data_IF_797339143309
#
_entry.id   IF_797339143309
#
_cell.length_a   1.000
_cell.length_b   1.000
_cell.length_c   1.000
_cell.angle_alpha   90.00
_cell.angle_beta   90.00
_cell.angle_gamma   90.00
#
_symmetry.space_group_name_H-M   'P 1'
#
loop_
_entity.id
_entity.type
_entity.pdbx_description
1 polymer ?
#
# COMPACT_ATOMS: atom_id res chain seq x y z
N UNK A 1 9.04 -9.09 28.87
CA UNK A 1 9.46 -8.11 27.44
C UNK A 1 8.79 -8.83 26.40
N UNK A 2 9.19 -10.27 26.07
CA UNK A 2 7.92 -11.10 25.18
C UNK A 2 6.61 -11.50 25.81
N UNK A 3 6.01 -11.51 26.58
CA UNK A 3 4.72 -11.37 26.41
C UNK A 3 3.69 -10.74 26.62
N UNK A 4 4.38 -8.97 26.75
CA UNK A 4 3.69 -8.22 26.62
C UNK A 4 3.52 -7.66 24.86
N UNK A 5 3.86 -8.20 24.38
CA UNK A 5 4.04 -7.82 22.45
C UNK A 5 3.05 -9.06 22.24
N UNK A 6 3.62 -10.38 22.65
CA UNK A 6 2.36 -11.34 22.02
C UNK A 6 0.73 -11.01 22.86
N UNK A 7 0.83 -10.21 23.71
CA UNK A 7 -0.82 -9.97 24.19
C UNK A 7 -1.09 -9.00 23.57
N UNK A 8 -0.33 -8.01 22.94
CA UNK A 8 -0.97 -6.68 22.48
C UNK A 8 -1.49 -6.69 20.75
N UNK A 9 -0.63 -7.99 20.59
CA UNK A 9 -0.99 -8.60 19.14
C UNK A 9 -2.23 -8.98 18.86
N UNK A 10 -2.24 -10.10 20.13
CA UNK A 10 -3.33 -10.76 20.40
C UNK A 10 -5.01 -9.64 20.53
N UNK A 11 -4.70 -8.76 21.10
CA UNK A 11 -6.00 -7.59 21.57
C UNK A 11 -6.00 -7.37 19.65
N UNK A 12 -5.09 -6.48 20.08
CA UNK A 12 -5.24 -6.12 18.41
C UNK A 12 -5.81 -6.44 17.27
N UNK A 13 -5.46 -8.22 16.97
CA UNK A 13 -6.38 -9.08 16.56
C UNK A 13 -8.02 -9.08 16.71
N UNK A 14 -8.59 -9.17 18.04
CA UNK A 14 -9.74 -9.45 18.23
C UNK A 14 -10.21 -8.03 17.98
N UNK A 15 -9.52 -6.51 18.39
CA UNK A 15 -9.99 -5.52 17.81
C UNK A 15 -10.48 -5.81 16.11
N UNK A 16 -9.76 -5.75 15.55
CA UNK A 16 -9.62 -5.69 14.78
C UNK A 16 -11.18 -7.01 13.80
N UNK A 17 -10.97 -7.80 14.25
CA UNK A 17 -11.78 -8.93 14.00
C UNK A 17 -13.19 -8.26 14.47
N UNK A 18 -13.62 -8.22 15.24
CA UNK A 18 -14.97 -7.25 16.31
C UNK A 18 -15.15 -5.90 15.24
N UNK A 19 -14.24 -5.20 14.76
CA UNK A 19 -14.74 -3.99 13.96
C UNK A 19 -14.95 -4.78 12.51
N UNK A 20 -14.20 -5.76 12.06
CA UNK A 20 -14.64 -5.63 10.80
C UNK A 20 -15.99 -6.90 10.71
N UNK A 21 -16.92 -7.64 11.30
CA UNK A 21 -17.47 -8.45 11.45
C UNK A 21 -18.78 -7.45 11.49
N UNK A 22 -18.51 -5.86 12.46
CA UNK A 22 -19.25 -4.95 12.28
C UNK A 22 -19.67 -3.86 11.30
N UNK A 23 -18.79 -4.05 10.20
CA UNK A 23 -18.43 -3.15 9.30
C UNK A 23 -17.75 -1.93 9.55
N UNK A 24 -17.92 -1.91 10.35
CA UNK A 24 -17.38 -0.68 11.30
C UNK A 24 -15.57 0.31 10.80
N UNK A 25 -14.96 -0.80 10.33
CA UNK A 25 -13.41 -0.61 9.69
C UNK A 25 -13.58 1.28 9.19
N UNK A 26 -14.34 1.49 8.77
CA UNK A 26 -14.59 2.94 7.68
C UNK A 26 -14.76 4.34 8.91
N UNK A 27 -14.94 3.91 9.82
CA UNK A 27 -15.49 5.18 11.04
C UNK A 27 -14.85 5.05 12.05
N UNK A 28 -13.69 5.78 11.78
CA UNK A 28 -12.78 6.13 12.38
C UNK A 28 -12.97 7.04 13.92
N UNK A 29 -14.03 7.80 14.23
CA UNK A 29 -14.28 8.35 15.14
C UNK A 29 -14.93 7.25 16.27
N UNK A 30 -16.05 5.86 15.69
CA UNK A 30 -16.49 5.49 15.93
C UNK A 30 -15.36 4.49 17.36
N UNK A 31 -14.39 4.35 15.89
CA UNK A 31 -13.27 3.24 16.81
C UNK A 31 -12.33 3.75 17.76
N UNK A 32 -11.99 5.36 17.65
CA UNK A 32 -11.35 5.90 18.06
C UNK A 32 -12.05 6.01 19.83
N UNK A 33 -12.92 6.25 19.93
CA UNK A 33 -14.05 6.23 20.47
C UNK A 33 -14.06 4.93 21.92
N UNK A 34 -14.19 3.81 21.08
CA UNK A 34 -13.94 2.62 21.63
C UNK A 34 -12.79 2.05 22.40
N UNK A 35 -11.81 3.01 21.58
CA UNK A 35 -10.22 3.08 22.20
C UNK A 35 -10.16 3.44 23.25
N UNK A 36 -10.77 4.17 23.65
CA UNK A 36 -10.49 5.08 24.81
C UNK A 36 -10.32 4.52 26.33
N UNK A 37 -10.95 3.54 26.33
CA UNK A 37 -10.67 2.08 27.48
C UNK A 37 -9.39 1.39 27.16
N UNK A 38 -9.03 1.28 26.14
CA UNK A 38 -7.73 0.26 25.89
C UNK A 38 -6.47 1.04 26.32
N UNK A 39 -5.38 -0.17 26.85
CA UNK A 39 -4.27 0.46 27.22
C UNK A 39 -3.81 0.74 25.89
N UNK A 40 -2.79 1.91 26.73
CA UNK A 40 -2.22 2.65 25.43
C UNK A 40 -1.35 2.73 23.95
N UNK A 41 -0.72 1.35 24.46
CA UNK A 41 0.17 0.68 23.78
C UNK A 41 -0.68 0.24 22.94
N UNK A 42 -1.74 -0.85 23.13
CA UNK A 42 -2.86 -1.51 22.61
C UNK A 42 -3.47 -0.94 21.23
N UNK A 43 -3.41 0.29 21.45
CA UNK A 43 -4.47 1.63 20.81
C UNK A 43 -3.24 1.86 19.78
N UNK A 44 -1.84 2.41 20.22
CA UNK A 44 -1.27 2.89 19.26
C UNK A 44 -0.84 1.88 18.10
N UNK A 45 -0.66 0.14 18.61
CA UNK A 45 -0.59 -0.51 17.45
C UNK A 45 -1.71 -0.80 16.58
N UNK A 46 -2.90 -0.97 17.30
CA UNK A 46 -4.35 -1.11 16.28
C UNK A 46 -4.43 0.30 15.58
N UNK A 47 -3.91 1.11 15.84
CA UNK A 47 -4.27 2.78 15.34
C UNK A 47 -3.60 2.27 13.99
N UNK A 48 -2.03 2.08 14.01
CA UNK A 48 -0.78 1.89 12.87
C UNK A 48 -1.45 0.64 12.08
N UNK A 49 -2.13 -0.11 12.86
CA UNK A 49 -2.85 -1.65 11.69
C UNK A 49 -3.76 -0.82 10.99
N UNK A 50 -4.76 0.07 11.67
CA UNK A 50 -5.89 0.68 10.69
C UNK A 50 -5.33 1.85 9.91
N UNK A 51 -4.04 2.24 9.64
CA UNK A 51 -3.57 3.01 8.87
C UNK A 51 -3.09 2.97 7.79
N UNK A 52 -2.28 1.40 8.14
CA UNK A 52 -1.79 0.42 6.54
C UNK A 52 -3.56 0.00 5.92
N UNK A 53 -4.23 -0.47 6.83
CA UNK A 53 -4.97 -0.95 6.18
C UNK A 53 -6.03 -0.01 4.74
N UNK A 54 -6.20 1.34 5.95
CA UNK A 54 -6.64 2.40 5.43
C UNK A 54 -5.93 2.33 3.69
N UNK A 55 -4.91 2.51 3.74
CA UNK A 55 -3.96 2.26 2.86
C UNK A 55 -4.24 1.85 1.82
N UNK A 56 -4.13 0.38 2.12
CA UNK A 56 -4.57 -1.03 1.26
C UNK A 56 -6.10 -0.87 0.70
N UNK A 57 -6.81 -0.49 1.51
CA UNK A 57 -8.22 -0.04 1.06
C UNK A 57 -8.85 1.11 -0.01
N UNK A 58 -7.27 1.91 -0.10
CA UNK A 58 -7.57 3.11 -0.96
C UNK A 58 -8.51 4.23 -0.01
N UNK A 59 -8.97 4.08 1.00
CA UNK A 59 -9.67 4.97 2.15
C UNK A 59 -8.82 5.87 2.57
N UNK A 60 -8.64 7.25 1.58
CA UNK A 60 -7.83 8.58 1.65
C UNK A 60 -8.16 9.38 2.98
N UNK A 61 -9.34 9.21 2.84
CA UNK A 61 -10.24 10.39 4.48
C UNK A 61 -9.58 9.97 5.49
N UNK A 62 -9.95 8.67 6.05
CA UNK A 62 -9.02 7.98 7.23
C UNK A 62 -7.55 7.51 7.55
N UNK A 63 -7.31 7.96 6.45
CA UNK A 63 -5.60 7.83 6.24
C UNK A 63 -5.03 8.72 6.61
N UNK A 64 -5.54 9.85 6.15
CA UNK A 64 -5.68 11.31 6.22
C UNK A 64 -5.74 12.12 7.36
N UNK A 65 -6.76 11.07 8.01
CA UNK A 65 -6.83 11.56 9.81
C UNK A 65 -5.78 11.17 10.49
N UNK A 66 -5.66 10.01 10.48
CA UNK A 66 -4.54 8.95 11.00
C UNK A 66 -3.02 10.04 11.08
N UNK A 67 -2.53 10.19 9.84
CA UNK A 67 -1.51 11.24 9.67
C UNK A 67 -1.42 12.19 10.18
N UNK A 68 -2.74 13.14 10.19
CA UNK A 68 -3.26 14.05 11.37
C UNK A 68 -2.71 14.34 12.64
N UNK A 69 -3.03 13.12 13.26
CA UNK A 69 -2.62 12.62 14.68
C UNK A 69 -0.86 12.29 14.75
N UNK A 70 -0.46 12.37 13.80
CA UNK A 70 1.43 11.93 14.13
C UNK A 70 1.28 10.22 13.61
N UNK A 71 0.53 9.32 13.32
CA UNK A 71 0.82 8.28 12.97
C UNK A 71 1.34 8.13 11.74
N UNK A 72 2.55 6.63 11.92
CA UNK A 72 3.21 6.49 10.50
C UNK A 72 3.02 4.73 10.36
N UNK A 73 2.97 4.48 9.26
CA UNK A 73 3.25 2.62 9.34
C UNK A 73 4.74 2.46 8.41
N UNK A 74 5.25 1.23 8.01
CA UNK A 74 6.36 1.16 7.07
C UNK A 74 5.66 0.47 6.22
N UNK A 75 5.27 1.20 5.31
CA UNK A 75 5.12 0.93 3.69
C UNK A 75 5.59 0.16 3.07
N UNK A 76 4.84 -1.66 2.59
CA UNK A 76 5.46 -2.21 1.81
C UNK A 76 4.91 -2.03 0.46
N UNK A 77 5.37 -2.75 -0.71
CA UNK A 77 5.13 -2.70 -2.08
C UNK A 77 3.46 -3.73 -2.20
N UNK A 78 3.19 -4.62 -1.12
CA UNK A 78 2.32 -5.22 -1.06
C UNK A 78 1.18 -4.12 -0.63
N UNK A 79 1.24 -3.51 0.24
CA UNK A 79 0.35 -2.49 0.41
C UNK A 79 0.21 -1.25 -0.73
N UNK A 80 0.94 -1.18 -1.76
CA UNK A 80 0.80 -0.36 -2.78
C UNK A 80 -0.08 -1.28 -3.67
N UNK A 81 0.22 -2.64 -3.92
CA UNK A 81 -0.46 -3.41 -4.91
C UNK A 81 -1.80 -3.42 -4.82
N UNK A 82 -2.49 -3.81 -3.14
CA UNK A 82 -3.75 -4.03 -2.77
C UNK A 82 -4.46 -2.07 -2.81
N UNK A 83 -3.67 -1.01 -2.46
CA UNK A 83 -4.07 -0.17 -2.89
C UNK A 83 -4.78 0.20 -4.52
N UNK A 84 -3.81 -0.30 -4.97
CA UNK A 84 -3.91 -0.14 -6.41
C UNK A 84 -5.27 -0.59 -7.43
N UNK A 85 -5.65 -2.21 -6.67
CA UNK A 85 -6.59 -2.95 -7.25
C UNK A 85 -8.11 -2.37 -6.31
N UNK A 86 -8.00 -1.52 -5.21
CA UNK A 86 -9.00 -0.65 -4.91
C UNK A 86 -9.66 0.38 -5.28
N UNK A 87 -8.28 0.93 -6.45
CA UNK A 87 -8.80 2.50 -6.75
C UNK A 87 -9.81 2.12 -7.53
N UNK A 88 -10.93 2.92 -7.38
CA UNK A 88 -12.46 2.85 -8.34
C UNK A 88 -12.94 4.26 -8.52
N UNK A 89 -12.01 5.88 -8.08
CA UNK A 89 -12.15 7.11 -8.22
C UNK A 89 -11.12 7.50 -8.20
N UNK A 90 -11.04 9.25 -8.46
CA UNK A 90 -10.03 9.74 -8.75
C UNK A 90 -8.98 9.91 -7.58
N UNK A 91 -9.66 10.41 -6.78
CA UNK A 91 -8.89 10.09 -4.70
C UNK A 91 -8.46 9.10 -4.77
N UNK A 92 -7.07 8.91 -4.30
CA UNK A 92 -6.23 7.69 -3.76
C UNK A 92 -5.04 8.24 -3.54
N UNK A 93 -4.68 6.72 -2.94
CA UNK A 93 -3.78 6.93 -1.77
C UNK A 93 -2.60 7.00 -2.18
N UNK A 94 -2.31 6.24 -3.88
CA UNK A 94 -0.92 6.05 -4.47
C UNK A 94 -0.26 7.35 -4.82
N UNK A 95 -1.23 8.26 -5.10
CA UNK A 95 -1.26 9.89 -5.81
C UNK A 95 -0.73 10.83 -4.54
N UNK A 96 -1.33 10.04 -3.22
CA UNK A 96 -0.50 11.53 -2.56
C UNK A 96 0.08 11.25 -1.66
N UNK A 97 0.87 9.52 -1.80
CA UNK A 97 1.63 8.91 -1.19
C UNK A 97 2.97 9.36 -2.75
N UNK A 98 3.27 10.00 -3.74
CA UNK A 98 3.86 9.46 -4.85
C UNK A 98 5.10 9.76 -4.64
N UNK A 99 5.59 10.61 -3.94
CA UNK A 99 7.17 10.45 -3.49
C UNK A 99 7.85 9.07 -2.53
N UNK A 100 7.15 8.42 -1.80
CA UNK A 100 7.14 7.47 -0.86
C UNK A 100 6.99 6.23 -1.56
N UNK A 101 5.72 5.88 -2.68
CA UNK A 101 5.72 4.99 -4.00
C UNK A 101 7.10 4.93 -4.96
N UNK A 102 7.58 6.19 -5.25
CA UNK A 102 8.30 6.33 -6.69
C UNK A 102 9.63 5.64 -5.51
N UNK A 103 9.99 6.07 -4.60
CA UNK A 103 11.34 6.13 -3.68
C UNK A 103 11.15 4.66 -3.00
N UNK A 104 10.19 4.10 -2.39
CA UNK A 104 9.94 3.28 -1.88
C UNK A 104 11.07 1.86 -2.48
N UNK A 105 11.46 1.36 -1.26
CA UNK A 105 12.84 0.07 -1.67
C UNK A 105 12.46 -1.30 -1.05
N UNK A 106 11.86 -1.94 -1.71
CA UNK A 106 10.59 -3.57 -1.00
C UNK A 106 11.26 -4.42 -2.44
N UNK A 107 11.40 -5.25 -2.03
CA UNK A 107 11.23 -6.83 -2.71
C UNK A 107 9.79 -6.46 -3.63
N UNK A 108 10.13 -6.80 -4.77
CA UNK A 108 8.85 -6.92 -5.68
C UNK A 108 8.73 -8.68 -6.33
N UNK A 109 7.60 -9.17 -6.04
CA UNK A 109 6.76 -10.23 -6.58
C UNK A 109 6.40 -9.72 -7.77
N UNK A 110 6.72 -11.05 -8.72
CA UNK A 110 5.84 -11.14 -10.22
C UNK A 110 3.93 -11.11 -9.73
N UNK A 111 3.83 -12.06 -8.82
CA UNK A 111 2.28 -12.10 -8.74
C UNK A 111 1.57 -10.55 -8.47
N UNK A 112 2.12 -9.82 -7.46
CA UNK A 112 1.97 -8.33 -6.90
C UNK A 112 1.94 -7.99 -8.56
N UNK A 113 2.87 -7.59 -9.47
CA UNK A 113 2.51 -7.08 -10.72
C UNK A 113 1.63 -7.71 -11.63
N UNK A 114 1.39 -9.17 -11.69
CA UNK A 114 0.56 -9.44 -12.62
C UNK A 114 -0.91 -9.49 -11.97
N UNK A 115 -1.24 -9.23 -10.43
CA UNK A 115 -2.10 -8.88 -9.90
C UNK A 115 -3.16 -7.48 -10.53
N UNK A 116 -2.15 -6.57 -10.61
CA UNK A 116 -1.98 -5.61 -10.79
C UNK A 116 -2.14 -5.04 -12.59
N UNK A 117 -1.70 -5.86 -13.21
CA UNK A 117 -2.17 -5.83 -15.06
C UNK A 117 -3.53 -6.46 -15.00
N UNK A 118 -3.74 -7.69 -14.62
CA UNK A 118 -4.57 -8.30 -14.54
C UNK A 118 -6.04 -7.14 -13.90
N UNK A 119 -5.74 -6.41 -12.83
CA UNK A 119 -6.83 -5.38 -12.53
C UNK A 119 -7.00 -4.24 -13.68
N UNK A 120 -5.97 -3.65 -14.31
CA UNK A 120 -6.03 -2.92 -14.96
C UNK A 120 -7.23 -3.30 -16.22
N UNK A 121 -6.71 -4.23 -17.15
CA UNK A 121 -7.26 -4.99 -17.88
C UNK A 121 -8.90 -5.35 -18.12
N UNK A 122 -9.15 -5.94 -16.30
CA UNK A 122 -10.26 -6.79 -16.23
C UNK A 122 -11.10 -5.11 -16.08
N UNK A 123 -11.01 -4.03 -15.50
CA UNK A 123 -11.89 -2.89 -15.49
C UNK A 123 -11.62 -1.83 -16.33
N UNK A 124 -11.56 -1.74 -17.80
CA UNK A 124 -11.90 -0.17 -18.21
C UNK A 124 -12.67 0.87 -17.47
N UNK A 125 -13.60 0.92 -17.44
CA UNK A 125 -14.03 2.04 -16.58
C UNK A 125 -12.87 2.56 -15.63
N UNK A 126 -12.60 1.77 -14.55
CA UNK A 126 -11.45 2.48 -13.54
C UNK A 126 -9.73 2.84 -14.22
N UNK A 127 -10.11 2.37 -15.78
CA UNK A 127 -8.61 3.12 -16.15
C UNK A 127 -7.98 4.36 -16.23
N UNK A 128 -9.48 5.27 -16.57
CA UNK A 128 -8.77 6.89 -16.00
C UNK A 128 -8.18 6.93 -14.72
N UNK A 129 -9.04 6.33 -13.75
CA UNK A 129 -8.15 6.76 -12.45
C UNK A 129 -6.29 5.93 -12.09
N UNK A 130 -6.61 5.01 -12.82
CA UNK A 130 -5.56 3.77 -12.93
C UNK A 130 -4.05 4.61 -13.38
N UNK A 131 -3.90 5.40 -14.04
CA UNK A 131 -3.32 5.80 -15.19
C UNK A 131 -2.48 6.80 -14.39
N UNK A 132 -2.52 7.51 -13.81
CA UNK A 132 -1.33 8.24 -12.95
C UNK A 132 -0.94 7.14 -11.47
N UNK A 133 -1.41 6.36 -11.17
CA UNK A 133 -0.99 5.80 -10.28
C UNK A 133 -0.16 4.79 -10.45
N UNK A 134 -0.35 3.94 -11.46
CA UNK A 134 0.37 2.84 -12.72
C UNK A 134 1.69 4.29 -13.48
N UNK A 135 1.74 5.25 -13.13
CA UNK A 135 3.01 5.89 -13.84
C UNK A 135 3.75 6.43 -12.79
N UNK A 136 3.17 6.76 -11.31
CA UNK A 136 4.31 6.34 -10.37
C UNK A 136 4.76 5.07 -9.88
N UNK A 137 3.87 4.35 -10.06
CA UNK A 137 4.65 2.79 -9.77
C UNK A 137 5.68 2.06 -10.86
N UNK A 138 5.23 2.97 -12.43
CA UNK A 138 6.44 2.63 -13.08
C UNK A 138 7.75 3.13 -12.96
N UNK A 139 7.45 4.40 -12.48
CA UNK A 139 9.06 5.14 -11.71
C UNK A 139 9.48 4.70 -11.13
N UNK A 140 9.03 3.55 -9.94
CA UNK A 140 10.07 3.23 -9.21
C UNK A 140 11.10 2.25 -9.93
N UNK A 141 12.19 2.34 -9.37
CA UNK A 141 13.64 1.66 -9.81
C UNK A 141 13.33 0.02 -9.23
N UNK A 142 13.00 0.24 -8.48
CA UNK A 142 12.50 -2.22 -8.11
C UNK A 142 11.67 -2.37 -8.85
N UNK A 143 10.56 -2.01 -9.36
CA UNK A 143 8.99 -2.17 -10.06
C UNK A 143 10.32 -2.27 -11.50
N UNK A 144 10.88 -1.53 -12.10
CA UNK A 144 11.46 -1.08 -13.46
C UNK A 144 12.60 -2.51 -13.63
N UNK A 145 13.43 -2.37 -12.52
CA UNK A 145 14.30 -3.80 -12.67
C UNK A 145 13.78 -5.16 -12.46
N UNK A 146 12.61 -5.41 -11.71
CA UNK A 146 12.01 -6.59 -11.23
C UNK A 146 11.38 -6.84 -13.10
N UNK A 147 10.51 -5.73 -13.84
CA UNK A 147 9.78 -6.03 -14.48
C UNK A 147 11.13 -6.26 -15.99
N UNK A 148 12.52 -5.55 -16.15
CA UNK A 148 12.96 -5.59 -16.91
C UNK A 148 13.53 -6.86 -16.81
N UNK A 149 14.16 -8.00 -15.47
CA UNK A 149 14.21 -9.15 -15.16
C UNK A 149 13.50 -10.31 -15.89
N UNK A 150 12.43 -9.84 -15.43
CA UNK A 150 11.06 -10.93 -15.79
C UNK A 150 10.87 -11.29 -17.62
N UNK A 151 10.50 -12.72 -17.54
CA UNK A 151 10.09 -13.04 -18.66
C UNK A 151 8.87 -13.06 -19.35
N UNK A 152 7.99 -12.89 -18.27
CA UNK A 152 6.44 -12.64 -18.26
C UNK A 152 6.34 -11.35 -19.41
N UNK A 153 5.16 -12.02 -20.03
CA UNK A 153 4.69 -10.56 -21.35
C UNK A 153 4.24 -9.64 -20.52
N UNK A 154 3.33 -9.91 -19.42
CA UNK A 154 2.42 -8.61 -18.83
C UNK A 154 3.79 -7.66 -17.92
N UNK A 155 5.29 -7.96 -17.63
CA UNK A 155 5.92 -7.69 -16.84
C UNK A 155 6.15 -6.40 -17.92
N UNK A 156 6.84 -6.53 -18.92
CA UNK A 156 6.62 -4.96 -20.06
C UNK A 156 5.96 -4.16 -19.82
N UNK A 157 4.31 -3.95 -19.16
CA UNK A 157 3.32 -2.70 -18.91
C UNK A 157 3.99 -2.47 -18.17
N UNK A 158 4.78 -2.78 -17.00
CA UNK A 158 5.37 -1.93 -16.15
C UNK A 158 6.51 -1.12 -16.38
N UNK A 159 7.50 -1.46 -17.35
CA UNK A 159 8.66 -0.89 -18.31
C UNK A 159 8.70 1.10 -18.06
N UNK A 160 9.30 1.29 -17.48
CA UNK A 160 9.52 2.78 -17.76
C UNK A 160 10.53 2.76 -18.70
N UNK A 161 11.06 3.28 -20.11
CA UNK A 161 12.55 3.17 -20.80
C UNK A 161 13.31 4.33 -20.64
N UNK A 162 12.78 5.30 -20.09
CA UNK A 162 13.97 6.80 -19.67
C UNK A 162 14.26 6.22 -18.30
N UNK A 163 13.69 5.49 -17.66
CA UNK A 163 14.31 5.16 -15.90
C UNK A 163 15.27 3.38 -16.13
N UNK A 164 14.53 2.86 -17.50
CA UNK A 164 15.32 1.91 -17.35
C UNK A 164 17.01 2.30 -17.72
N UNK A 165 17.08 3.33 -19.27
CA UNK A 165 17.98 3.55 -19.46
C UNK A 165 19.67 4.27 -18.62
N UNK A 166 18.26 5.16 -17.51
CA UNK A 166 19.15 5.60 -16.34
C UNK A 166 19.70 4.65 -15.72
N UNK A 167 18.95 3.60 -15.10
CA UNK A 167 19.33 2.31 -14.38
C UNK A 167 20.30 1.55 -14.87
N UNK A 168 20.29 1.34 -16.24
CA UNK A 168 21.44 0.53 -17.19
C UNK A 168 22.52 1.69 -16.67
N UNK A 169 23.20 2.77 -16.91
CA UNK A 169 23.98 3.55 -17.26
C UNK A 169 24.57 3.70 -15.27
N UNK A 170 23.35 4.14 -14.44
CA UNK A 170 23.83 5.09 -13.36
C UNK A 170 23.97 3.44 -12.44
N UNK A 171 23.17 2.48 -12.06
CA UNK A 171 22.87 1.65 -10.94
C UNK A 171 22.16 0.17 -11.78
N UNK A 172 23.55 -0.24 -12.79
CA UNK A 172 23.68 -1.64 -13.54
C UNK A 172 23.32 -2.59 -12.64
N UNK A 173 23.85 -2.57 -11.40
CA UNK A 173 23.73 -3.80 -10.62
C UNK A 173 22.81 -4.42 -9.86
N UNK A 174 21.42 -2.91 -10.12
CA UNK A 174 19.97 -3.58 -9.63
C UNK A 174 19.47 -4.37 -10.62
N UNK A 175 19.99 -4.18 -12.28
CA UNK A 175 19.66 -4.91 -13.34
C UNK A 175 20.19 -6.40 -13.63
N UNK A 176 21.45 -6.91 -12.77
CA UNK A 176 22.31 -8.28 -12.32
C UNK A 176 21.17 -8.57 -12.15
#
# INVERSE_FOLDING_TARGET
MNDRLHEIIGQVAILHEHFENRKELHNLELIEKRLEEVDEDVKEHYLTLLMQYYFQSNDLVNLQALLLQGFKFDMRFEDIKEAFIHIQSEENVIEFFEDQVVMLKDEIDEVQLEQMYNYYHKHPLYQIFLKTPLNLIKRNRYVCAKAYKSQQGFAKFFLNKDLLESLQKDMPFLLK
#
